data_IF_003546231672
#
_entry.id   IF_003546231672
#
_cell.length_a   1.000
_cell.length_b   1.000
_cell.length_c   1.000
_cell.angle_alpha   90.00
_cell.angle_beta   90.00
_cell.angle_gamma   90.00
#
_symmetry.space_group_name_H-M   'P 1'
#
loop_
_entity.id
_entity.type
_entity.pdbx_description
1 polymer ?
#
# COMPACT_ATOMS: atom_id res chain seq x y z
N UNK A 1 43.56 -39.95 36.72
CA UNK A 1 43.66 -38.12 36.40
C UNK A 1 42.44 -38.59 35.57
N UNK A 2 41.34 -37.95 35.82
CA UNK A 2 39.89 -37.88 35.22
C UNK A 2 40.25 -36.13 34.30
N UNK A 3 40.39 -36.05 33.30
CA UNK A 3 40.32 -34.65 32.92
C UNK A 3 38.46 -34.34 32.19
N UNK A 4 38.03 -33.43 32.88
CA UNK A 4 37.01 -33.20 32.52
C UNK A 4 36.83 -31.88 31.62
N UNK A 5 36.50 -32.09 30.04
CA UNK A 5 36.24 -31.00 29.50
C UNK A 5 35.09 -30.43 29.86
N UNK A 6 35.12 -29.34 30.34
CA UNK A 6 33.64 -28.37 30.11
C UNK A 6 33.31 -27.67 28.12
N UNK A 7 32.43 -28.09 27.99
CA UNK A 7 32.05 -27.66 27.20
C UNK A 7 30.60 -26.68 27.42
N UNK A 8 31.67 -25.85 27.36
CA UNK A 8 30.63 -24.03 27.38
C UNK A 8 30.06 -23.72 25.91
N UNK A 9 28.43 -24.64 25.72
CA UNK A 9 27.84 -24.36 25.05
C UNK A 9 27.66 -22.60 24.71
N UNK A 10 28.47 -22.12 23.63
CA UNK A 10 28.03 -20.31 23.16
C UNK A 10 26.12 -20.61 22.90
N UNK A 11 25.24 -20.78 23.49
CA UNK A 11 24.26 -20.53 22.72
C UNK A 11 23.89 -19.11 22.37
N UNK A 12 24.40 -18.97 20.96
CA UNK A 12 24.36 -17.73 20.07
C UNK A 12 22.69 -17.45 19.81
N UNK A 13 21.95 -16.46 20.68
CA UNK A 13 20.80 -16.13 20.13
C UNK A 13 21.02 -15.50 19.34
N UNK A 14 20.47 -16.04 18.08
CA UNK A 14 20.17 -15.05 16.54
C UNK A 14 18.84 -14.16 16.85
N UNK A 15 18.64 -13.10 17.72
CA UNK A 15 17.52 -12.09 17.43
C UNK A 15 17.45 -11.90 16.42
N UNK A 16 16.70 -12.45 15.20
CA UNK A 16 16.23 -11.82 13.84
C UNK A 16 15.26 -11.25 13.83
N UNK A 17 15.96 -9.98 14.00
CA UNK A 17 14.96 -8.57 13.72
C UNK A 17 13.58 -8.98 13.01
N UNK A 18 12.24 -9.38 13.52
CA UNK A 18 11.14 -9.36 12.76
C UNK A 18 10.12 -8.31 12.43
N UNK A 19 11.19 -7.29 12.59
CA UNK A 19 10.40 -5.82 12.34
C UNK A 19 10.40 -5.67 10.92
N UNK A 20 10.53 -6.18 10.10
CA UNK A 20 10.33 -5.53 8.79
C UNK A 20 9.31 -5.70 7.54
N UNK A 21 8.69 -6.90 8.33
CA UNK A 21 7.39 -7.82 7.79
C UNK A 21 6.05 -7.21 7.99
N UNK A 22 6.00 -6.28 9.20
CA UNK A 22 4.77 -6.02 9.29
C UNK A 22 4.33 -4.22 8.71
N UNK A 23 5.18 -3.64 8.73
CA UNK A 23 5.72 -2.28 7.53
C UNK A 23 5.08 -2.53 6.30
N UNK A 24 5.46 -3.57 6.08
CA UNK A 24 5.11 -3.90 4.47
C UNK A 24 3.43 -4.49 4.04
N UNK A 25 3.34 -5.22 5.16
CA UNK A 25 1.85 -5.58 5.10
C UNK A 25 0.46 -4.56 5.07
N UNK A 26 1.51 -3.78 5.99
CA UNK A 26 0.31 -2.03 6.27
C UNK A 26 0.21 -1.03 5.22
N UNK A 27 1.27 -1.14 4.00
CA UNK A 27 1.69 -0.38 3.43
C UNK A 27 0.16 -0.37 2.00
N UNK A 28 -0.05 0.95 1.55
CA UNK A 28 -0.69 0.86 0.24
C UNK A 28 -0.01 1.62 -0.80
N UNK A 29 0.00 1.11 -1.81
CA UNK A 29 0.81 1.53 -3.19
C UNK A 29 0.06 2.01 -3.88
N UNK A 30 0.26 3.27 -4.03
CA UNK A 30 -0.40 4.43 -5.32
C UNK A 30 0.59 4.76 -6.47
N UNK A 31 0.07 3.34 -8.02
CA UNK A 31 0.86 4.05 -9.11
C UNK A 31 0.27 4.85 -9.88
N UNK A 32 0.57 6.01 -10.31
CA UNK A 32 0.15 7.13 -10.73
C UNK A 32 1.22 7.40 -12.20
N UNK A 33 0.53 8.15 -12.67
CA UNK A 33 1.10 9.17 -14.10
C UNK A 33 0.83 10.43 -13.58
N UNK A 34 2.03 11.54 -14.50
CA UNK A 34 1.33 12.77 -14.43
C UNK A 34 0.16 12.88 -15.47
N UNK A 35 -0.42 13.99 -15.34
CA UNK A 35 -1.71 14.46 -16.39
C UNK A 35 -2.76 13.46 -17.09
N UNK A 36 -2.79 12.63 -15.52
CA UNK A 36 -4.00 11.75 -15.36
C UNK A 36 -5.21 12.37 -14.43
N UNK A 37 -6.04 12.45 -14.93
CA UNK A 37 -7.32 13.41 -14.23
C UNK A 37 -8.33 12.56 -13.06
N UNK A 38 -7.81 10.78 -13.17
CA UNK A 38 -8.21 10.13 -12.60
C UNK A 38 -7.62 10.04 -11.12
N UNK A 39 -5.62 9.88 -11.55
CA UNK A 39 -5.56 10.03 -10.38
C UNK A 39 -5.32 11.14 -9.99
N UNK A 40 -5.36 12.29 -9.98
CA UNK A 40 -6.00 13.73 -9.51
C UNK A 40 -6.45 13.56 -8.48
N UNK A 41 -7.90 13.12 -9.27
CA UNK A 41 -8.89 12.47 -7.98
C UNK A 41 -8.60 11.85 -6.95
N UNK A 42 -7.98 10.38 -7.20
CA UNK A 42 -7.25 9.67 -6.19
C UNK A 42 -6.91 10.46 -5.18
N UNK A 43 -5.95 10.97 -5.61
CA UNK A 43 -4.81 11.43 -4.64
C UNK A 43 -5.68 12.59 -3.66
N UNK A 44 -6.39 13.63 -4.27
CA UNK A 44 -6.82 14.37 -3.30
C UNK A 44 -7.71 13.80 -2.37
N UNK A 45 -8.69 12.52 -2.75
CA UNK A 45 -9.25 11.79 -1.98
C UNK A 45 -8.52 11.09 -0.74
N UNK A 46 -7.36 10.15 -1.20
CA UNK A 46 -6.62 9.39 -0.33
C UNK A 46 -5.72 10.86 0.88
N UNK A 47 -5.29 12.04 0.66
CA UNK A 47 -4.43 12.85 0.91
C UNK A 47 -5.72 13.48 1.85
N UNK A 48 -7.00 13.89 1.80
CA UNK A 48 -8.42 14.46 2.34
C UNK A 48 -8.77 13.21 3.60
N UNK A 49 -8.42 12.34 3.44
CA UNK A 49 -9.09 11.54 4.34
C UNK A 49 -8.05 10.48 4.91
N UNK A 50 -7.33 10.10 4.13
CA UNK A 50 -5.92 8.68 4.62
C UNK A 50 -4.67 9.16 4.79
N UNK A 51 -4.30 10.17 4.95
CA UNK A 51 -3.27 11.08 4.94
C UNK A 51 -2.34 10.43 6.22
N UNK A 52 -3.09 10.18 7.29
CA UNK A 52 -2.35 9.33 8.24
C UNK A 52 -1.87 7.87 8.03
N UNK A 53 -2.40 7.57 6.84
CA UNK A 53 -2.11 5.77 6.34
C UNK A 53 -0.56 5.84 6.30
N UNK A 54 0.22 4.65 5.93
CA UNK A 54 0.88 4.18 4.87
C UNK A 54 1.07 4.03 3.89
N UNK A 55 0.72 5.06 3.19
CA UNK A 55 0.70 4.76 1.52
C UNK A 55 2.05 5.27 0.56
N UNK A 56 2.42 4.59 -0.49
CA UNK A 56 3.68 4.47 -1.09
C UNK A 56 2.97 5.12 -2.30
N UNK A 57 3.29 6.49 -3.31
CA UNK A 57 2.91 7.14 -4.29
C UNK A 57 4.29 6.61 -5.36
N UNK A 58 4.28 5.95 -6.08
CA UNK A 58 5.04 5.72 -7.59
C UNK A 58 4.18 6.00 -8.55
N UNK A 59 4.98 6.95 -9.33
CA UNK A 59 5.09 7.77 -10.72
C UNK A 59 5.11 7.12 -11.55
N UNK A 60 5.05 6.19 -11.93
CA UNK A 60 5.09 4.81 -13.53
C UNK A 60 6.11 5.38 -14.49
N UNK A 61 6.34 6.46 -14.59
CA UNK A 61 7.78 7.00 -15.58
C UNK A 61 8.80 7.46 -14.75
N UNK A 62 9.11 6.82 -13.63
CA UNK A 62 10.11 7.14 -12.95
C UNK A 62 10.90 6.11 -12.14
N UNK A 63 12.15 5.76 -12.29
CA UNK A 63 12.78 4.72 -11.87
C UNK A 63 12.20 3.36 -12.57
N UNK A 64 12.11 2.38 -11.30
CA UNK A 64 11.63 0.77 -11.77
C UNK A 64 10.24 1.08 -11.69
N UNK A 65 9.54 2.26 -11.13
CA UNK A 65 8.09 1.67 -11.05
C UNK A 65 7.31 1.23 -11.53
N UNK A 66 7.26 1.16 -13.02
CA UNK A 66 6.69 0.62 -14.09
C UNK A 66 6.78 -0.87 -13.84
N UNK A 67 7.99 -1.57 -13.78
CA UNK A 67 8.39 -2.76 -13.99
C UNK A 67 7.65 -3.63 -12.23
N UNK A 68 7.75 -2.77 -11.27
CA UNK A 68 6.59 -3.19 -10.11
C UNK A 68 5.13 -3.13 -9.80
N UNK A 69 4.33 -1.99 -11.01
CA UNK A 69 3.26 -2.14 -11.33
C UNK A 69 3.33 -3.61 -12.10
N UNK A 70 3.80 -4.15 -13.15
CA UNK A 70 3.64 -5.22 -14.11
C UNK A 70 3.81 -6.26 -13.24
N UNK A 71 4.80 -6.52 -12.04
CA UNK A 71 4.52 -7.42 -11.24
C UNK A 71 3.21 -7.30 -10.11
N UNK A 72 2.99 -6.44 -9.64
CA UNK A 72 1.42 -6.62 -9.40
C UNK A 72 0.44 -7.65 -10.33
N UNK A 73 0.68 -6.50 -11.62
CA UNK A 73 -0.61 -6.87 -12.67
C UNK A 73 -0.53 -8.44 -12.68
N UNK A 74 0.58 -8.72 -12.84
CA UNK A 74 0.88 -10.58 -13.23
C UNK A 74 0.15 -11.25 -12.19
N UNK A 75 0.67 -10.44 -10.80
CA UNK A 75 -0.12 -11.27 -9.56
C UNK A 75 -1.71 -11.26 -9.43
N UNK A 76 -2.10 -10.08 -9.99
CA UNK A 76 -3.39 -10.22 -9.94
C UNK A 76 -4.34 -10.15 -11.27
N UNK A 77 -3.13 -11.14 -12.07
CA UNK A 77 -3.89 -11.63 -13.49
C UNK A 77 -4.52 -10.26 -14.57
N UNK A 78 -3.99 -9.32 -14.06
CA UNK A 78 -4.50 -8.35 -15.10
C UNK A 78 -3.77 -8.17 -16.07
N UNK A 79 -4.55 -8.06 -17.36
CA UNK A 79 -3.66 -8.24 -18.95
C UNK A 79 -2.83 -6.75 -19.02
N UNK A 80 -1.57 -6.51 -19.17
CA UNK A 80 -1.23 -5.43 -19.85
C UNK A 80 -1.71 -4.50 -20.45
N UNK A 81 -2.48 -4.89 -21.43
CA UNK A 81 -3.06 -4.39 -22.42
C UNK A 81 -4.56 -3.35 -21.65
N UNK A 82 -4.85 -4.13 -20.63
CA UNK A 82 -5.88 -3.16 -19.99
C UNK A 82 -5.43 -2.94 -18.61
N UNK A 83 -4.38 -2.69 -17.98
CA UNK A 83 -3.63 -1.70 -17.09
C UNK A 83 -3.68 -0.17 -17.39
N UNK A 84 -4.73 -0.19 -16.10
CA UNK A 84 -4.39 1.36 -16.52
C UNK A 84 -4.65 2.28 -14.67
N UNK A 85 -3.78 3.54 -14.55
CA UNK A 85 -3.43 4.21 -13.71
C UNK A 85 -5.10 5.19 -13.06
N UNK A 86 -4.78 5.40 -11.74
CA UNK A 86 -4.26 4.72 -10.86
C UNK A 86 -4.66 3.50 -10.49
N UNK A 87 -3.54 3.19 -10.23
CA UNK A 87 -3.31 1.07 -9.94
C UNK A 87 -3.03 0.94 -8.34
N UNK A 88 -3.83 0.76 -8.05
CA UNK A 88 -3.98 1.27 -6.23
C UNK A 88 -3.40 -0.52 -5.83
N UNK A 89 -2.71 -0.97 -4.94
CA UNK A 89 -2.54 -2.36 -4.26
C UNK A 89 -2.93 -1.93 -2.74
N UNK A 90 -3.39 -3.10 -2.48
CA UNK A 90 -4.01 -2.67 -0.76
C UNK A 90 -3.53 -4.39 -0.41
N UNK A 91 -2.62 -4.60 0.10
CA UNK A 91 -2.52 -6.02 0.13
C UNK A 91 -2.70 -7.04 -0.54
N UNK A 92 -3.94 -8.08 -1.07
CA UNK A 92 -4.52 -9.05 -1.58
C UNK A 92 -5.25 -8.57 -2.56
N UNK A 93 -5.76 -7.25 -2.43
CA UNK A 93 -6.56 -6.30 -3.40
C UNK A 93 -5.89 -5.00 -3.81
N UNK A 94 -6.55 -4.90 -5.20
CA UNK A 94 -6.32 -3.98 -5.65
C UNK A 94 -7.57 -3.53 -6.61
N UNK A 95 -7.47 -2.05 -7.01
CA UNK A 95 -8.11 -1.04 -7.29
C UNK A 95 -7.35 -0.90 -8.50
N UNK A 96 -8.32 -0.30 -9.86
CA UNK A 96 -7.97 0.10 -10.93
C UNK A 96 -9.13 1.23 -11.40
N UNK A 97 -7.95 2.37 -11.63
CA UNK A 97 -9.68 3.78 -12.09
C UNK A 97 -9.43 4.28 -10.80
N UNK A 98 -10.55 5.48 -10.82
CA UNK A 98 -11.04 6.32 -9.98
C UNK A 98 -12.30 6.58 -10.48
N UNK A 99 -13.39 6.39 -9.34
CA UNK A 99 -14.61 6.41 -9.86
C UNK A 99 -15.42 5.93 -8.51
N UNK A 100 -16.56 6.15 -8.69
CA UNK A 100 -17.64 5.93 -7.14
C UNK A 100 -17.27 4.72 -6.64
N UNK A 101 -17.60 3.37 -7.81
CA UNK A 101 -17.31 2.15 -6.84
C UNK A 101 -15.60 1.87 -6.50
N UNK A 102 -14.66 2.49 -6.92
CA UNK A 102 -13.23 2.45 -6.73
C UNK A 102 -13.25 3.40 -5.37
N UNK A 103 -13.97 4.37 -5.32
CA UNK A 103 -13.95 5.19 -3.96
C UNK A 103 -14.68 4.02 -2.45
N UNK A 104 -15.70 3.66 -2.90
CA UNK A 104 -16.30 2.27 -2.17
C UNK A 104 -15.10 0.99 -1.97
N UNK A 105 -14.90 0.66 -2.77
CA UNK A 105 -13.63 -0.60 -2.80
C UNK A 105 -12.51 0.38 -1.88
N UNK A 106 -11.80 1.00 -2.16
CA UNK A 106 -11.07 1.91 -1.14
C UNK A 106 -11.27 2.16 0.33
N UNK A 107 -12.21 2.83 0.26
CA UNK A 107 -12.99 2.41 1.78
C UNK A 107 -13.42 1.32 2.42
N UNK A 108 -13.58 0.10 1.72
CA UNK A 108 -13.98 -1.32 2.12
C UNK A 108 -12.30 -1.56 2.40
N UNK A 109 -11.71 -1.51 1.77
CA UNK A 109 -10.28 -2.20 1.59
C UNK A 109 -9.90 -1.27 2.66
N UNK A 110 -9.55 -0.47 3.32
CA UNK A 110 -8.51 0.70 4.07
C UNK A 110 -9.25 0.01 5.43
N UNK A 111 -9.85 -1.08 5.57
CA UNK A 111 -10.29 -1.28 6.82
C UNK A 111 -9.70 -2.30 7.19
N UNK A 112 -8.44 -2.97 6.51
CA UNK A 112 -7.60 -3.69 6.79
C UNK A 112 -6.48 -3.22 7.32
N UNK A 113 -6.17 -1.70 7.01
CA UNK A 113 -4.75 -1.35 7.26
C UNK A 113 -5.06 -0.62 8.36
N UNK A 114 -4.23 -0.24 9.12
CA UNK A 114 -4.51 0.78 10.72
C UNK A 114 -3.43 1.93 10.35
N UNK A 115 -3.92 3.11 10.50
CA UNK A 115 -3.07 4.27 10.31
C UNK A 115 -2.17 4.90 11.08
N UNK A 116 -0.94 5.14 10.67
CA UNK A 116 0.28 5.08 11.28
C UNK A 116 0.02 6.12 12.55
N UNK A 117 0.39 5.37 13.68
CA UNK A 117 0.19 5.99 15.18
C UNK A 117 0.71 7.76 15.00
N UNK A 118 -0.05 8.49 14.78
CA UNK A 118 0.09 9.87 15.01
C UNK A 118 -0.78 10.73 16.06
N UNK A 119 -0.91 11.92 16.92
CA UNK A 119 -1.36 12.22 17.58
C UNK A 119 -2.44 12.99 17.09
N UNK A 120 -2.47 13.16 15.69
CA UNK A 120 -3.48 13.94 15.39
C UNK A 120 -4.82 13.10 14.86
N UNK A 121 -5.85 13.79 15.02
CA UNK A 121 -7.24 12.78 14.75
C UNK A 121 -7.41 12.48 13.33
N UNK A 122 -7.72 11.24 13.06
CA UNK A 122 -7.99 10.46 11.79
C UNK A 122 -8.90 11.18 11.51
N UNK A 123 -9.36 12.14 10.53
CA UNK A 123 -10.78 12.55 9.73
C UNK A 123 -11.33 10.95 9.39
N UNK A 124 -12.26 10.49 9.79
CA UNK A 124 -13.02 9.35 9.30
C UNK A 124 -13.86 9.74 7.60
N UNK A 125 -13.07 8.46 6.85
CA UNK A 125 -13.58 8.80 5.75
C UNK A 125 -15.13 8.73 5.60
N UNK A 126 -15.78 9.58 4.86
CA UNK A 126 -16.92 9.58 5.06
C UNK A 126 -17.63 8.31 3.95
N UNK A 127 -18.29 7.49 4.43
CA UNK A 127 -18.77 5.71 3.52
C UNK A 127 -19.25 6.76 2.71
N UNK A 128 -20.51 7.88 1.95
CA UNK A 128 -20.72 8.29 0.86
C UNK A 128 -20.48 9.52 0.46
N UNK A 129 -19.17 9.56 0.39
CA UNK A 129 -17.83 10.37 -0.72
C UNK A 129 -18.24 10.28 -2.09
N UNK A 130 -18.76 10.96 -3.05
CA UNK A 130 -18.95 10.94 -4.42
C UNK A 130 -17.74 11.45 -4.55
N UNK A 131 -17.51 10.74 -5.49
CA UNK A 131 -16.55 11.96 -6.43
C UNK A 131 -17.20 12.70 -7.39
N UNK A 132 -15.98 13.79 -7.30
CA UNK A 132 -17.26 15.40 -7.63
C UNK A 132 -17.17 14.62 -9.09
N UNK A 133 -18.76 15.10 -9.63
CA UNK A 133 -19.48 15.36 -10.96
C UNK A 133 -18.51 16.62 -11.58
N UNK A 134 -17.94 16.32 -12.71
CA UNK A 134 -17.29 16.85 -14.05
C UNK A 134 -18.97 17.83 -14.39
N UNK A 135 -18.92 18.81 -14.13
CA UNK A 135 -19.55 19.68 -14.86
C UNK A 135 -18.60 20.59 -16.10
#
# INVERSE_FOLDING_TARGET
MKRIFTVLALAATMALGACKEETAANRIYVFSQPGCPHCEHAEEYISRYYRNYDIERLNIREGNNMGYLLRYAKKFKVSEQSLGTPFIVMGDKYIMGWGNQQVKDFNRYAKNFKPKSSPLRSVAAPQNAQPHKEQ
#
